data_IF_557729236216
#
_entry.id   IF_557729236216
#
_cell.length_a   1.000
_cell.length_b   1.000
_cell.length_c   1.000
_cell.angle_alpha   90.00
_cell.angle_beta   90.00
_cell.angle_gamma   90.00
#
_symmetry.space_group_name_H-M   'P 1'
#
loop_
_entity.id
_entity.type
_entity.pdbx_description
1 polymer ?
#
# COMPACT_ATOMS: atom_id res chain seq x y z
N UNK A 1 -35.70 -40.35 -36.37
CA UNK A 1 -36.39 -38.69 -37.83
C UNK A 1 -34.39 -38.53 -37.78
N UNK A 2 -34.35 -38.59 -39.27
CA UNK A 2 -32.92 -38.29 -39.93
C UNK A 2 -32.67 -37.15 -39.74
N UNK A 3 -31.06 -36.92 -39.69
CA UNK A 3 -30.12 -35.33 -39.33
C UNK A 3 -30.63 -34.61 -40.02
N UNK A 4 -31.19 -34.72 -41.65
CA UNK A 4 -31.10 -33.49 -42.62
C UNK A 4 -32.65 -33.13 -42.19
N UNK A 5 -34.31 -33.83 -41.81
CA UNK A 5 -34.81 -33.76 -41.30
C UNK A 5 -35.37 -32.64 -40.22
N UNK A 6 -34.42 -32.87 -39.32
CA UNK A 6 -33.87 -32.21 -38.24
C UNK A 6 -33.32 -30.46 -38.41
N UNK A 7 -32.18 -30.17 -39.57
CA UNK A 7 -31.64 -29.40 -40.03
C UNK A 7 -32.97 -28.30 -40.64
N UNK A 8 -33.46 -29.16 -41.50
CA UNK A 8 -34.37 -28.22 -42.53
C UNK A 8 -35.65 -27.59 -41.37
N UNK A 9 -36.12 -27.93 -40.31
CA UNK A 9 -37.01 -27.47 -39.20
C UNK A 9 -36.26 -26.44 -38.60
N UNK A 10 -34.88 -26.65 -37.91
CA UNK A 10 -34.19 -26.19 -37.66
C UNK A 10 -34.13 -24.72 -38.37
N UNK A 11 -33.58 -24.63 -39.73
CA UNK A 11 -33.59 -23.23 -40.41
C UNK A 11 -34.88 -22.89 -40.32
N UNK A 12 -36.17 -23.36 -40.74
CA UNK A 12 -37.04 -22.80 -41.24
C UNK A 12 -37.48 -22.18 -39.93
N UNK A 13 -37.17 -22.26 -38.46
CA UNK A 13 -37.79 -21.74 -37.30
C UNK A 13 -37.04 -20.40 -36.73
N UNK A 14 -35.37 -20.77 -37.30
CA UNK A 14 -34.18 -19.89 -36.69
C UNK A 14 -33.53 -19.53 -37.42
N UNK A 15 -33.65 -19.79 -39.06
CA UNK A 15 -32.86 -19.22 -39.90
C UNK A 15 -31.42 -19.40 -39.45
N UNK A 16 -31.30 -20.99 -39.01
CA UNK A 16 -29.46 -21.11 -38.73
C UNK A 16 -29.73 -22.53 -38.65
N UNK A 17 -28.47 -23.23 -39.87
CA UNK A 17 -27.70 -24.20 -39.63
C UNK A 17 -26.86 -24.63 -38.15
N UNK A 18 -26.39 -23.56 -37.76
CA UNK A 18 -25.00 -23.83 -36.42
C UNK A 18 -26.55 -24.35 -35.40
N UNK A 19 -25.46 -24.80 -34.25
CA UNK A 19 -25.92 -25.39 -33.49
C UNK A 19 -26.22 -24.35 -32.52
N UNK A 20 -27.59 -24.94 -31.91
CA UNK A 20 -28.22 -23.65 -30.93
C UNK A 20 -27.46 -23.98 -29.51
N UNK A 21 -27.45 -22.70 -28.47
CA UNK A 21 -27.23 -23.14 -27.29
C UNK A 21 -27.97 -23.97 -26.87
N UNK A 22 -27.35 -25.83 -26.37
CA UNK A 22 -28.35 -26.22 -25.22
C UNK A 22 -28.62 -25.91 -24.01
N UNK A 23 -29.78 -26.01 -23.72
CA UNK A 23 -30.33 -25.72 -22.06
C UNK A 23 -29.30 -26.62 -21.74
N UNK A 24 -28.74 -25.48 -20.75
CA UNK A 24 -27.31 -26.18 -19.68
C UNK A 24 -27.93 -26.91 -18.66
N UNK A 25 -27.39 -27.40 -17.58
CA UNK A 25 -27.59 -27.66 -16.30
C UNK A 25 -28.03 -27.32 -15.63
N UNK A 26 -29.74 -27.22 -15.08
CA UNK A 26 -30.54 -26.13 -14.38
C UNK A 26 -29.22 -25.98 -12.56
N UNK A 27 -29.21 -24.45 -12.90
CA UNK A 27 -28.54 -24.02 -11.15
C UNK A 27 -29.03 -24.37 -10.34
N UNK A 28 -28.22 -25.19 -9.50
CA UNK A 28 -28.47 -25.42 -8.01
C UNK A 28 -29.34 -24.47 -7.32
N UNK A 29 -28.59 -23.16 -7.97
CA UNK A 29 -29.13 -22.24 -6.67
C UNK A 29 -30.51 -21.08 -7.26
N UNK A 30 -31.05 -20.54 -7.02
CA UNK A 30 -31.83 -19.98 -7.91
C UNK A 30 -32.06 -18.59 -7.81
N UNK A 31 -32.35 -17.37 -8.65
CA UNK A 31 -31.88 -16.45 -8.99
C UNK A 31 -32.34 -15.48 -7.77
N UNK A 32 -33.21 -15.75 -7.15
CA UNK A 32 -33.59 -15.09 -5.70
C UNK A 32 -32.45 -15.30 -4.76
N UNK A 33 -31.80 -16.85 -4.59
CA UNK A 33 -30.82 -16.81 -3.84
C UNK A 33 -29.38 -16.28 -4.53
N UNK A 34 -29.28 -16.54 -5.32
CA UNK A 34 -28.01 -15.92 -5.81
C UNK A 34 -28.14 -14.36 -5.42
N UNK A 35 -29.16 -13.27 -5.98
CA UNK A 35 -29.23 -11.77 -5.47
C UNK A 35 -29.14 -11.38 -3.83
N UNK A 36 -29.26 -12.40 -2.96
CA UNK A 36 -29.75 -13.07 -1.12
C UNK A 36 -28.13 -12.49 -1.10
N UNK A 37 -27.30 -13.35 -1.94
CA UNK A 37 -25.95 -14.01 -1.44
C UNK A 37 -25.42 -12.30 -1.90
N UNK A 38 -25.44 -12.04 -3.45
CA UNK A 38 -24.91 -10.81 -3.88
C UNK A 38 -25.30 -9.37 -2.61
N UNK A 39 -26.04 -9.29 -2.02
CA UNK A 39 -26.42 -8.33 -1.14
C UNK A 39 -26.21 -8.83 0.57
N UNK A 40 -25.89 -9.48 0.97
CA UNK A 40 -25.09 -10.29 1.83
C UNK A 40 -23.71 -9.65 1.70
N UNK A 41 -22.97 -10.14 0.57
CA UNK A 41 -21.69 -9.79 0.68
C UNK A 41 -21.28 -8.06 0.28
N UNK A 42 -22.51 -7.70 -0.23
CA UNK A 42 -22.38 -6.14 -0.61
C UNK A 42 -22.66 -5.43 0.71
N UNK A 43 -23.14 -5.84 1.48
CA UNK A 43 -23.85 -5.11 3.32
C UNK A 43 -22.39 -5.38 3.81
N UNK A 44 -21.97 -6.87 3.81
CA UNK A 44 -20.95 -7.55 4.87
C UNK A 44 -19.90 -7.89 4.16
N UNK A 45 -18.73 -7.17 3.26
CA UNK A 45 -17.92 -7.97 2.53
C UNK A 45 -16.82 -8.42 2.90
N UNK A 46 -16.48 -9.05 4.31
CA UNK A 46 -16.24 -9.85 5.45
C UNK A 46 -16.67 -11.08 5.91
N UNK A 47 -18.24 -11.61 5.39
CA UNK A 47 -18.74 -12.38 5.79
C UNK A 47 -17.86 -13.98 4.75
N UNK A 48 -17.38 -14.48 5.40
CA UNK A 48 -17.11 -16.26 4.98
C UNK A 48 -18.04 -16.73 4.30
N UNK A 49 -17.52 -17.68 3.12
CA UNK A 49 -18.19 -18.45 2.65
C UNK A 49 -18.82 -20.00 3.44
N UNK A 50 -18.42 -20.10 4.90
CA UNK A 50 -19.06 -20.80 5.83
C UNK A 50 -20.48 -19.98 6.45
N UNK A 51 -20.16 -18.47 6.86
CA UNK A 51 -21.52 -17.85 7.08
C UNK A 51 -22.28 -18.11 6.14
N UNK A 52 -22.09 -17.72 4.22
CA UNK A 52 -22.74 -17.64 3.79
C UNK A 52 -23.73 -18.70 3.36
N UNK A 53 -23.10 -19.87 3.66
CA UNK A 53 -23.43 -21.22 3.78
C UNK A 53 -24.63 -21.60 4.58
N UNK A 54 -24.24 -21.02 5.52
CA UNK A 54 -25.43 -21.17 6.70
C UNK A 54 -26.77 -20.27 6.94
N UNK A 55 -26.28 -19.18 6.34
CA UNK A 55 -27.44 -18.39 5.61
C UNK A 55 -27.93 -18.67 4.37
N UNK A 56 -27.79 -19.33 3.31
CA UNK A 56 -28.23 -20.11 1.79
C UNK A 56 -29.09 -21.51 2.62
N UNK A 57 -28.66 -21.89 3.75
CA UNK A 57 -29.44 -22.69 4.30
C UNK A 57 -30.66 -22.85 5.32
N UNK A 58 -30.35 -21.24 5.85
CA UNK A 58 -31.43 -20.74 6.58
C UNK A 58 -32.75 -20.19 5.63
N UNK A 59 -32.46 -19.54 4.66
CA UNK A 59 -33.20 -19.66 3.46
C UNK A 59 -34.01 -20.20 2.85
N UNK A 60 -33.93 -22.22 2.96
CA UNK A 60 -34.44 -22.76 2.43
C UNK A 60 -33.61 -23.23 0.92
N UNK A 61 -32.14 -22.59 0.40
CA UNK A 61 -31.47 -22.87 -0.31
C UNK A 61 -30.25 -23.50 0.16
N UNK A 62 -30.36 -25.16 0.15
CA UNK A 62 -29.26 -25.18 0.74
C UNK A 62 -27.55 -25.67 -0.34
N UNK A 63 -26.47 -24.81 -0.32
CA UNK A 63 -25.82 -24.81 -1.14
C UNK A 63 -24.68 -25.01 -0.81
N UNK A 64 -23.46 -26.12 -1.75
CA UNK A 64 -22.09 -25.80 -1.30
C UNK A 64 -21.52 -25.01 -1.47
N UNK A 65 -20.37 -24.42 -0.60
CA UNK A 65 -19.33 -23.45 -0.99
C UNK A 65 -18.81 -23.18 -2.18
N UNK A 66 -18.58 -24.19 -2.78
CA UNK A 66 -18.04 -23.91 -4.10
C UNK A 66 -18.95 -23.11 -5.53
N UNK A 67 -20.37 -23.68 -4.82
CA UNK A 67 -21.71 -23.35 -5.85
C UNK A 67 -21.74 -21.63 -5.09
N UNK A 68 -21.84 -21.55 -4.29
CA UNK A 68 -21.84 -20.16 -3.43
C UNK A 68 -20.76 -19.05 -4.28
N UNK A 69 -19.52 -19.35 -3.83
CA UNK A 69 -18.32 -18.58 -4.62
C UNK A 69 -18.35 -18.52 -6.13
N UNK A 70 -19.41 -19.84 -7.07
CA UNK A 70 -19.38 -19.63 -8.07
C UNK A 70 -20.14 -18.72 -8.78
N UNK A 71 -21.41 -18.41 -8.00
CA UNK A 71 -22.38 -17.33 -8.13
C UNK A 71 -22.06 -15.95 -7.96
N UNK A 72 -21.38 -16.11 -7.05
CA UNK A 72 -20.60 -14.64 -6.34
C UNK A 72 -19.65 -13.83 -7.33
N UNK A 73 -18.88 -14.98 -8.06
CA UNK A 73 -17.79 -14.75 -9.19
C UNK A 73 -18.45 -14.33 -10.32
N UNK A 74 -19.57 -14.94 -10.83
CA UNK A 74 -20.66 -14.75 -11.55
C UNK A 74 -20.91 -13.38 -11.30
N UNK A 75 -21.41 -12.58 -10.25
CA UNK A 75 -21.57 -11.43 -10.25
C UNK A 75 -20.29 -10.27 -10.16
N UNK A 76 -19.38 -10.69 -10.00
CA UNK A 76 -17.90 -9.80 -10.69
C UNK A 76 -17.70 -9.47 -9.09
N UNK A 77 -17.91 -10.18 -8.27
CA UNK A 77 -17.56 -10.06 -6.72
C UNK A 77 -16.26 -11.37 -6.66
N UNK A 78 -15.00 -10.80 -6.07
CA UNK A 78 -14.60 -12.42 -5.84
C UNK A 78 -13.63 -11.93 -3.98
N UNK A 79 -13.44 -13.22 -3.95
CA UNK A 79 -12.70 -12.96 -2.53
C UNK A 79 -11.07 -12.65 -2.84
N UNK A 80 -10.40 -11.54 -1.91
CA UNK A 80 -9.14 -10.93 -2.16
C UNK A 80 -9.28 -10.69 -0.60
N UNK A 81 -7.38 -10.33 -0.28
CA UNK A 81 -7.14 -10.02 0.86
C UNK A 81 -7.44 -8.60 1.41
N UNK A 82 -8.11 -8.36 2.32
CA UNK A 82 -7.98 -7.36 2.88
C UNK A 82 -6.92 -6.08 3.23
N UNK A 83 -6.95 -4.94 2.54
CA UNK A 83 -5.82 -4.24 2.94
C UNK A 83 -5.99 -3.68 4.28
N UNK A 84 -4.70 -3.64 4.86
CA UNK A 84 -4.42 -2.83 6.44
C UNK A 84 -4.50 -1.64 5.88
N UNK A 85 -5.13 -0.77 6.23
CA UNK A 85 -4.91 1.16 6.59
C UNK A 85 -5.40 1.52 7.70
N UNK A 86 -4.72 2.65 8.10
CA UNK A 86 -4.99 3.21 9.39
C UNK A 86 -6.69 3.59 9.74
N UNK A 87 -7.02 3.12 10.99
CA UNK A 87 -8.20 4.20 11.64
C UNK A 87 -8.36 5.58 11.42
N UNK A 88 -9.41 5.90 10.20
CA UNK A 88 -9.73 7.36 10.23
C UNK A 88 -10.74 7.75 10.77
N UNK A 89 -10.72 8.73 12.08
CA UNK A 89 -11.52 9.32 12.32
C UNK A 89 -12.19 10.06 11.33
N UNK A 90 -13.48 10.71 11.91
CA UNK A 90 -14.43 11.81 11.41
C UNK A 90 -13.60 13.38 11.16
N UNK A 91 -12.67 13.55 12.16
CA UNK A 91 -12.14 14.67 12.20
C UNK A 91 -10.63 14.49 11.48
N UNK A 92 -9.94 12.83 11.25
CA UNK A 92 -8.63 12.62 10.26
C UNK A 92 -9.26 12.93 8.88
N UNK A 93 -10.55 12.25 8.67
CA UNK A 93 -11.12 12.63 6.92
C UNK A 93 -10.92 14.28 6.92
N UNK A 94 -11.86 15.01 7.87
CA UNK A 94 -11.92 16.51 7.27
C UNK A 94 -10.53 17.50 7.42
N UNK A 95 -9.86 17.28 7.88
CA UNK A 95 -8.60 17.40 8.18
C UNK A 95 -7.73 17.12 6.93
N UNK A 96 -7.72 15.68 6.38
CA UNK A 96 -7.47 15.48 5.66
C UNK A 96 -7.54 16.06 4.28
N UNK A 97 -9.18 16.09 3.88
CA UNK A 97 -10.07 16.90 2.72
C UNK A 97 -9.42 18.46 2.65
N UNK A 98 -9.30 19.02 3.82
CA UNK A 98 -9.08 20.38 3.72
C UNK A 98 -7.75 21.11 3.17
N UNK A 99 -6.88 19.89 3.55
CA UNK A 99 -5.41 19.67 2.98
C UNK A 99 -5.24 19.46 1.84
N UNK A 100 -5.98 18.40 0.97
CA UNK A 100 -5.50 17.86 0.38
C UNK A 100 -6.40 19.34 -1.54
N UNK A 101 -7.56 19.79 -0.01
CA UNK A 101 -7.84 21.17 -1.15
C UNK A 101 -7.17 21.95 -1.43
N UNK A 102 -6.29 22.67 -0.49
CA UNK A 102 -5.69 23.67 0.05
C UNK A 102 -4.48 23.60 -1.10
N UNK A 103 -4.02 22.25 -1.02
CA UNK A 103 -2.79 22.39 -1.66
C UNK A 103 -2.65 21.43 -2.94
N UNK A 104 -3.85 21.30 -3.29
CA UNK A 104 -4.10 21.13 -4.68
C UNK A 104 -4.02 21.95 -5.99
N UNK A 105 -3.67 23.49 -5.61
CA UNK A 105 -3.63 24.39 -6.57
C UNK A 105 -2.08 24.76 -6.61
N UNK A 106 -1.31 23.93 -5.90
CA UNK A 106 0.27 24.57 -5.40
C UNK A 106 0.66 23.93 -7.16
N UNK A 107 1.83 25.09 -7.06
CA UNK A 107 2.40 24.81 -8.02
C UNK A 107 3.59 24.28 -8.10
N UNK A 108 4.20 23.56 -9.08
CA UNK A 108 4.92 21.93 -9.63
C UNK A 108 6.03 22.90 -8.86
N UNK A 109 6.91 24.14 -9.11
CA UNK A 109 7.59 25.02 -8.22
C UNK A 109 7.69 24.48 -6.98
N UNK A 110 6.89 25.29 -6.56
CA UNK A 110 6.53 24.90 -4.66
C UNK A 110 7.09 23.73 -4.34
N UNK A 111 6.20 22.80 -5.32
CA UNK A 111 6.33 21.14 -4.73
C UNK A 111 7.41 20.80 -4.42
N UNK A 112 8.55 21.16 -5.42
CA UNK A 112 9.72 20.89 -5.96
C UNK A 112 10.96 21.41 -4.70
N UNK A 113 10.50 22.28 -4.13
CA UNK A 113 10.86 23.04 -2.77
C UNK A 113 10.76 22.42 -1.38
N UNK A 114 9.81 21.36 -1.57
CA UNK A 114 8.88 20.15 -0.75
C UNK A 114 10.74 19.38 -0.45
N UNK A 115 10.99 19.08 1.14
CA UNK A 115 11.77 18.30 1.80
C UNK A 115 10.62 17.26 2.37
N UNK A 116 10.70 16.25 1.91
CA UNK A 116 9.83 14.95 2.59
C UNK A 116 10.67 13.86 3.50
N UNK A 117 10.20 14.30 4.99
CA UNK A 117 11.09 13.24 5.34
C UNK A 117 9.95 12.13 6.47
N UNK A 118 10.64 10.77 6.95
CA UNK A 118 9.97 10.17 7.44
C UNK A 118 11.01 9.17 8.32
N UNK A 119 10.33 8.15 9.22
CA UNK A 119 11.22 7.29 9.77
C UNK A 119 11.24 5.64 9.02
N UNK A 120 11.55 5.11 8.80
CA UNK A 120 11.42 3.69 8.82
C UNK A 120 11.71 2.31 9.56
N UNK A 121 11.41 1.63 10.02
CA UNK A 121 12.06 0.48 10.26
C UNK A 121 12.29 -0.88 8.96
N UNK A 122 13.43 -1.40 8.79
CA UNK A 122 13.77 -2.39 7.83
C UNK A 122 14.39 -3.48 9.00
N UNK A 123 13.77 -4.77 8.73
CA UNK A 123 14.04 -5.92 9.73
C UNK A 123 15.06 -6.47 8.73
N UNK A 124 15.89 -7.26 9.49
CA UNK A 124 17.15 -8.11 8.65
C UNK A 124 16.65 -9.29 7.99
N UNK A 125 15.73 -9.89 8.48
CA UNK A 125 15.02 -11.38 8.50
C UNK A 125 13.01 -11.25 7.32
N UNK A 126 13.17 -9.73 7.22
CA UNK A 126 11.70 -9.59 7.13
C UNK A 126 10.92 -10.24 6.05
N UNK A 127 9.58 -10.47 6.51
CA UNK A 127 8.77 -11.38 5.91
C UNK A 127 8.48 -10.87 4.32
N UNK A 128 9.31 -10.42 3.52
CA UNK A 128 8.90 -9.49 2.63
C UNK A 128 9.42 -10.10 1.07
N UNK A 129 9.93 -11.15 0.91
CA UNK A 129 9.39 -11.76 0.03
C UNK A 129 9.48 -13.59 0.47
N UNK A 130 8.36 -14.05 0.18
CA UNK A 130 7.33 -15.25 0.04
C UNK A 130 8.66 -15.82 -1.23
N UNK A 131 9.56 -16.49 -0.74
CA UNK A 131 10.60 -17.29 -1.63
C UNK A 131 9.32 -18.19 -1.72
N UNK A 132 9.62 -18.61 -3.36
CA UNK A 132 9.66 -19.84 -4.42
C UNK A 132 10.21 -20.94 -3.89
N UNK A 133 10.32 -22.21 -3.43
CA UNK A 133 11.20 -23.40 -3.81
C UNK A 133 10.66 -24.42 -4.33
N UNK A 134 11.23 -25.17 -5.00
CA UNK A 134 11.50 -26.21 -5.64
C UNK A 134 11.83 -27.18 -5.12
N UNK A 135 10.61 -28.11 -5.25
CA UNK A 135 10.67 -29.88 -4.13
C UNK A 135 10.24 -30.53 -4.50
N UNK A 136 10.66 -31.89 -4.25
CA UNK A 136 9.52 -32.91 -4.36
C UNK A 136 8.99 -32.49 -3.47
N UNK A 137 7.52 -33.61 -3.85
CA UNK A 137 6.76 -33.86 -2.39
C UNK A 137 7.37 -34.37 -1.17
N UNK A 138 6.60 -33.99 -0.07
CA UNK A 138 7.05 -35.00 1.27
C UNK A 138 8.41 -34.12 1.69
N UNK A 139 9.22 -33.27 1.09
CA UNK A 139 10.57 -32.63 1.73
C UNK A 139 10.13 -31.32 1.82
N UNK A 140 8.89 -30.80 1.96
CA UNK A 140 8.92 -29.51 2.49
C UNK A 140 9.19 -28.99 4.17
N UNK A 141 9.86 -30.24 4.73
CA UNK A 141 10.52 -29.63 6.56
C UNK A 141 12.19 -29.68 5.77
N UNK A 142 12.70 -30.26 4.86
CA UNK A 142 14.29 -30.26 4.76
C UNK A 142 14.91 -29.25 4.80
N UNK A 143 16.01 -28.94 5.74
CA UNK A 143 16.53 -27.30 6.00
C UNK A 143 16.74 -26.57 4.58
N UNK A 144 16.92 -27.49 3.60
CA UNK A 144 17.62 -26.60 2.11
C UNK A 144 16.16 -26.33 1.45
N UNK A 145 15.07 -26.34 2.19
CA UNK A 145 13.82 -26.27 1.03
C UNK A 145 12.99 -25.29 2.23
N UNK A 146 13.39 -24.81 3.81
CA UNK A 146 12.87 -24.02 4.28
C UNK A 146 13.56 -22.59 4.63
N UNK A 147 12.78 -21.87 4.65
CA UNK A 147 13.66 -20.29 5.36
C UNK A 147 13.84 -20.51 6.98
N UNK A 148 15.01 -20.55 7.54
CA UNK A 148 15.22 -20.42 8.86
C UNK A 148 14.56 -18.73 9.08
N UNK A 149 13.94 -19.10 10.19
CA UNK A 149 13.01 -18.09 11.07
C UNK A 149 13.65 -18.06 12.60
N UNK A 150 14.26 -17.28 12.77
CA UNK A 150 14.80 -16.65 14.26
C UNK A 150 13.49 -16.57 14.78
N UNK A 151 13.27 -17.44 15.87
CA UNK A 151 11.88 -17.32 17.57
C UNK A 151 12.14 -15.75 18.20
N UNK A 152 13.30 -15.18 18.02
CA UNK A 152 13.38 -13.51 18.24
C UNK A 152 14.62 -13.11 18.03
N UNK A 153 14.73 -12.00 16.78
CA UNK A 153 15.81 -11.49 16.77
C UNK A 153 16.82 -11.59 15.75
N UNK A 154 16.11 -11.41 14.27
CA UNK A 154 17.00 -10.96 13.32
C UNK A 154 17.78 -9.15 13.13
N UNK A 155 16.64 -8.75 14.30
CA UNK A 155 17.06 -7.33 14.69
C UNK A 155 16.55 -6.42 13.35
N UNK A 156 16.66 -5.48 13.66
CA UNK A 156 16.19 -4.35 12.47
C UNK A 156 16.48 -3.26 12.89
N UNK A 157 16.74 -2.08 11.86
CA UNK A 157 17.66 -1.10 12.31
C UNK A 157 16.47 0.19 11.93
N UNK A 158 16.44 1.14 12.91
CA UNK A 158 15.25 2.64 12.04
C UNK A 158 16.20 3.34 11.47
N UNK A 159 15.68 4.38 10.34
CA UNK A 159 16.19 4.54 9.30
C UNK A 159 15.22 6.54 9.62
N UNK A 160 16.01 7.02 9.96
CA UNK A 160 15.37 8.52 9.13
C UNK A 160 15.74 8.80 8.16
N UNK A 161 14.81 9.57 7.09
CA UNK A 161 15.87 10.22 5.70
C UNK A 161 14.93 10.93 5.09
N UNK A 162 15.15 11.89 4.34
CA UNK A 162 14.34 13.02 3.71
C UNK A 162 14.67 12.73 2.18
N UNK A 163 13.83 13.71 1.40
CA UNK A 163 14.25 13.51 -0.58
C UNK A 163 13.40 14.74 -0.61
N UNK A 164 13.60 14.87 -2.33
CA UNK A 164 12.84 16.29 -2.81
C UNK A 164 12.96 15.66 -4.46
N UNK A 165 12.41 16.51 -4.98
CA UNK A 165 12.66 15.98 -6.73
C UNK A 165 13.99 16.09 -7.07
N UNK A 166 14.74 16.66 -6.05
CA UNK A 166 15.86 16.57 -7.00
C UNK A 166 16.74 15.18 -6.58
N UNK A 167 16.00 14.57 -5.71
CA UNK A 167 16.58 13.32 -5.07
C UNK A 167 16.99 13.23 -3.74
N UNK A 168 17.49 11.99 -3.48
CA UNK A 168 17.41 11.47 -1.74
C UNK A 168 18.23 12.58 -1.32
N UNK A 169 17.78 12.63 0.05
CA UNK A 169 19.07 13.35 0.88
C UNK A 169 19.42 12.56 1.94
N UNK A 170 19.44 12.91 3.21
CA UNK A 170 20.68 12.46 4.03
C UNK A 170 19.83 10.92 4.31
N UNK A 171 20.78 9.94 5.04
CA UNK A 171 19.94 8.46 5.52
C UNK A 171 20.58 8.36 6.85
N UNK A 172 19.84 8.57 7.95
CA UNK A 172 20.56 8.46 9.34
C UNK A 172 20.18 7.44 9.74
N UNK A 173 20.92 6.44 11.05
CA UNK A 173 20.76 5.10 11.45
C UNK A 173 20.44 5.63 13.09
N UNK A 174 19.37 4.64 13.39
CA UNK A 174 18.45 5.66 15.04
C UNK A 174 18.88 4.10 15.74
N UNK A 175 19.69 4.56 16.44
CA UNK A 175 20.47 3.56 17.34
C UNK A 175 19.22 2.99 18.18
N UNK A 176 18.54 3.88 18.75
CA UNK A 176 17.88 3.56 20.18
C UNK A 176 16.08 4.06 19.84
N UNK A 177 15.15 3.86 20.42
CA UNK A 177 14.16 4.70 20.51
C UNK A 177 14.18 6.33 20.21
N UNK A 178 13.98 6.51 19.41
CA UNK A 178 14.16 7.83 19.14
C UNK A 178 13.15 9.05 20.24
N UNK A 179 13.97 9.90 20.70
CA UNK A 179 13.81 10.96 21.76
C UNK A 179 13.56 12.17 21.18
N UNK A 180 12.70 12.97 21.38
CA UNK A 180 12.70 14.63 20.93
C UNK A 180 14.48 15.02 21.01
N UNK A 181 15.34 14.50 21.25
CA UNK A 181 16.66 15.64 21.51
C UNK A 181 17.21 14.92 20.56
N UNK A 182 17.05 13.40 20.43
CA UNK A 182 18.09 13.00 19.44
C UNK A 182 17.11 13.16 18.00
N UNK A 183 15.60 13.51 17.42
CA UNK A 183 15.58 14.01 16.78
C UNK A 183 15.86 15.46 16.21
N UNK A 184 15.81 16.40 17.25
CA UNK A 184 16.46 17.49 17.08
C UNK A 184 17.70 17.80 16.70
N UNK A 185 18.74 16.94 17.33
CA UNK A 185 20.54 16.41 16.72
C UNK A 185 20.51 16.08 14.91
N UNK A 186 18.93 15.26 15.21
CA UNK A 186 19.02 14.70 13.43
C UNK A 186 18.63 15.37 12.74
N UNK A 187 17.91 16.48 12.85
CA UNK A 187 17.25 17.75 12.00
C UNK A 187 18.72 18.51 12.32
N UNK A 188 19.41 19.04 13.55
CA UNK A 188 21.03 20.25 13.39
C UNK A 188 22.00 19.73 12.24
N UNK A 189 22.60 18.20 12.27
CA UNK A 189 23.20 17.73 11.63
C UNK A 189 22.76 17.23 9.94
N UNK A 190 21.62 17.06 9.70
CA UNK A 190 21.15 16.33 8.61
C UNK A 190 20.23 17.17 7.57
N UNK A 191 19.33 17.89 8.39
CA UNK A 191 18.51 18.77 7.23
C UNK A 191 18.77 19.39 6.75
N UNK A 192 19.62 20.09 7.21
CA UNK A 192 20.23 21.78 6.34
C UNK A 192 21.10 21.37 5.91
N UNK A 193 22.13 20.04 5.84
CA UNK A 193 22.77 19.69 5.12
C UNK A 193 22.57 18.97 3.70
N UNK A 194 20.97 17.99 4.31
CA UNK A 194 20.34 17.69 2.92
C UNK A 194 19.88 18.68 1.92
N UNK A 195 19.35 20.12 1.79
CA UNK A 195 18.72 20.92 1.66
C UNK A 195 19.89 21.67 0.60
N UNK A 196 21.21 21.81 1.12
CA UNK A 196 22.22 22.00 0.39
C UNK A 196 22.70 21.46 -0.54
N UNK A 197 23.10 19.78 -0.60
CA UNK A 197 23.50 18.87 -1.20
C UNK A 197 22.18 18.80 -1.99
N UNK A 198 20.64 19.03 -2.14
CA UNK A 198 19.95 18.92 -3.19
C UNK A 198 19.67 20.24 -3.57
N UNK A 199 20.19 21.38 -3.22
CA UNK A 199 20.38 22.48 -4.04
C UNK A 199 18.65 23.06 -4.09
N UNK A 200 17.82 22.97 -2.96
CA UNK A 200 16.74 23.23 -2.53
C UNK A 200 16.41 24.67 -2.71
N UNK A 201 17.25 25.67 -1.84
CA UNK A 201 17.50 27.30 -1.97
C UNK A 201 17.10 27.44 -0.47
N UNK A 202 17.10 28.41 -0.07
CA UNK A 202 17.05 29.11 1.21
C UNK A 202 15.14 29.11 2.13
N UNK A 203 14.59 29.43 0.54
CA UNK A 203 13.01 28.66 0.98
C UNK A 203 12.21 27.21 0.63
N UNK A 204 13.14 26.71 1.35
CA UNK A 204 12.82 25.37 0.92
C UNK A 204 10.93 25.02 2.12
N UNK A 205 10.73 23.69 1.24
CA UNK A 205 9.56 23.82 2.76
C UNK A 205 9.72 22.05 3.34
N UNK A 206 9.66 22.22 5.08
CA UNK A 206 10.24 20.88 5.12
C UNK A 206 8.33 20.01 5.58
N UNK A 207 8.65 19.27 5.04
CA UNK A 207 7.75 17.79 5.88
C UNK A 207 8.03 17.07 6.86
N UNK A 208 7.18 17.04 7.83
CA UNK A 208 7.52 16.01 8.89
C UNK A 208 5.83 15.42 9.81
N UNK A 209 5.52 14.49 9.92
CA UNK A 209 4.27 14.41 10.68
C UNK A 209 3.91 14.95 12.13
N UNK A 210 3.12 14.19 12.22
CA UNK A 210 2.60 14.92 13.79
C UNK A 210 2.84 14.27 14.68
N UNK A 211 3.95 13.40 14.61
CA UNK A 211 4.10 11.88 16.02
C UNK A 211 4.80 13.53 17.21
N UNK A 212 4.42 12.95 18.39
CA UNK A 212 4.73 13.80 19.70
C UNK A 212 6.10 14.13 19.38
N UNK A 213 7.09 13.57 19.17
CA UNK A 213 8.86 13.88 19.03
C UNK A 213 8.91 15.07 18.17
N UNK A 214 7.78 15.04 17.36
CA UNK A 214 8.12 16.15 16.24
C UNK A 214 7.68 17.79 16.32
N UNK A 215 6.34 17.70 17.18
CA UNK A 215 5.68 18.72 18.29
C UNK A 215 6.65 18.82 19.33
N UNK A 216 7.20 17.84 19.56
CA UNK A 216 8.15 18.93 21.13
C UNK A 216 8.29 20.01 21.65
N UNK A 217 8.84 20.93 22.22
CA UNK A 217 9.43 22.33 22.31
C UNK A 217 10.33 22.23 21.72
N UNK A 218 11.52 21.21 22.07
CA UNK A 218 12.90 21.38 21.46
C UNK A 218 12.67 21.31 19.78
N UNK A 219 12.14 20.46 19.66
CA UNK A 219 12.31 20.23 17.91
C UNK A 219 11.36 21.67 17.53
N UNK A 220 10.31 22.44 18.02
CA UNK A 220 9.56 23.18 17.45
C UNK A 220 10.26 24.73 17.88
N UNK A 221 11.85 24.83 18.80
CA UNK A 221 12.13 25.79 18.89
C UNK A 221 13.21 25.43 17.67
N UNK A 222 14.31 24.67 17.89
CA UNK A 222 15.04 24.43 16.54
C UNK A 222 14.52 24.98 15.19
N UNK A 223 13.21 24.52 14.44
CA UNK A 223 12.55 24.50 13.29
C UNK A 223 12.28 26.26 13.47
N UNK A 224 12.54 27.31 14.14
CA UNK A 224 12.00 28.13 14.67
C UNK A 224 13.22 29.01 14.70
N UNK A 225 14.61 28.52 15.07
CA UNK A 225 15.64 29.17 15.37
C UNK A 225 16.49 29.32 14.35
N UNK A 226 15.91 28.47 13.84
CA UNK A 226 16.87 27.98 11.95
C UNK A 226 15.54 28.46 10.51
N UNK A 227 14.97 29.25 10.96
CA UNK A 227 13.80 29.83 9.71
C UNK A 227 13.31 28.73 9.11
N UNK A 228 12.79 27.27 9.31
CA UNK A 228 12.43 26.37 8.84
C UNK A 228 10.54 26.20 8.14
N UNK A 229 10.52 26.36 7.44
CA UNK A 229 9.14 26.44 6.89
C UNK A 229 8.79 25.11 6.54
N UNK A 230 7.78 24.73 8.03
CA UNK A 230 7.41 23.45 8.21
C UNK A 230 5.83 23.20 7.40
N UNK A 231 5.54 22.00 6.36
CA UNK A 231 4.45 22.04 5.45
C UNK A 231 3.47 21.40 6.66
N UNK A 232 2.36 21.84 7.11
CA UNK A 232 1.22 21.82 7.89
C UNK A 232 0.74 20.75 7.37
N UNK A 233 0.42 19.47 8.01
CA UNK A 233 0.61 18.05 8.08
C UNK A 233 -1.25 17.13 8.50
N UNK A 234 -2.11 16.78 8.12
CA UNK A 234 -2.83 16.01 8.27
C UNK A 234 -2.38 14.84 9.25
N UNK A 235 -2.89 14.49 10.34
CA UNK A 235 -2.11 12.96 11.23
C UNK A 235 -2.84 12.10 10.28
N UNK A 236 -2.12 10.91 10.78
CA UNK A 236 -2.40 9.41 9.74
C UNK A 236 -2.31 9.07 8.65
N UNK A 237 -1.75 10.17 7.97
CA UNK A 237 -1.29 10.51 6.34
C UNK A 237 -0.59 9.77 5.70
N UNK A 238 -0.12 8.65 6.01
CA UNK A 238 1.27 7.90 4.78
C UNK A 238 1.18 7.66 3.88
N UNK A 239 -0.38 7.58 3.13
CA UNK A 239 -0.61 7.81 2.08
C UNK A 239 -0.56 8.50 0.92
N UNK A 240 -0.01 10.30 1.69
CA UNK A 240 0.00 11.28 1.55
C UNK A 240 1.49 11.56 1.08
N UNK A 241 2.23 10.93 2.12
CA UNK A 241 3.63 11.26 2.03
C UNK A 241 4.68 10.05 0.83
N UNK A 242 5.20 11.35 0.02
CA UNK A 242 5.34 10.57 -0.95
C UNK A 242 6.75 9.19 -0.60
N UNK A 243 7.53 9.83 0.18
CA UNK A 243 8.82 9.07 0.41
C UNK A 243 8.26 7.61 1.13
N UNK A 244 7.23 7.05 1.18
CA UNK A 244 6.41 5.73 1.65
C UNK A 244 6.98 5.11 0.55
N UNK A 245 6.36 5.59 -0.77
CA UNK A 245 7.43 4.94 -2.07
C UNK A 245 8.82 4.60 -2.27
N UNK A 246 9.48 5.62 -2.11
CA UNK A 246 10.97 5.37 -1.37
C UNK A 246 11.41 4.56 -0.47
N UNK A 247 10.97 4.27 0.84
CA UNK A 247 10.85 3.31 1.36
C UNK A 247 10.67 2.01 0.97
N UNK A 248 9.53 1.98 0.35
CA UNK A 248 9.28 0.29 -0.38
C UNK A 248 10.59 0.45 -1.24
N UNK A 249 10.81 1.11 -2.19
CA UNK A 249 12.14 1.19 -2.91
C UNK A 249 13.12 0.87 -2.69
N UNK A 250 13.51 1.17 -1.24
CA UNK A 250 14.86 1.09 -0.49
C UNK A 250 14.85 -0.68 -0.18
N UNK A 251 13.82 -0.60 0.06
CA UNK A 251 12.98 -2.20 1.03
C UNK A 251 13.35 -3.43 0.34
N UNK A 252 12.73 -3.03 -0.74
CA UNK A 252 12.91 -4.11 -2.39
C UNK A 252 14.87 -4.19 -2.94
N UNK A 253 15.08 -3.03 -2.58
CA UNK A 253 16.92 -3.73 -2.88
C UNK A 253 17.40 -3.89 -1.97
N UNK A 254 17.21 -3.83 -0.82
CA UNK A 254 18.28 -3.87 0.23
C UNK A 254 17.94 -5.67 0.17
N UNK A 255 16.80 -6.04 0.28
CA UNK A 255 15.72 -7.43 0.85
C UNK A 255 16.61 -8.66 -0.86
N UNK A 256 17.17 -7.87 -1.58
CA UNK A 256 17.65 -8.69 -2.78
C UNK A 256 18.84 -8.65 -2.43
N UNK A 257 19.66 -8.30 -1.40
CA UNK A 257 20.70 -8.69 -1.22
C UNK A 257 21.52 -9.17 -0.33
N UNK A 258 20.45 -9.38 0.47
CA UNK A 258 20.15 -11.07 1.26
C UNK A 258 21.65 -10.35 2.26
N UNK A 259 21.26 -9.05 3.41
CA UNK A 259 22.23 -8.91 4.25
C UNK A 259 21.84 -9.55 5.64
N UNK A 260 23.23 -10.11 6.21
CA UNK A 260 23.65 -11.25 6.94
C UNK A 260 23.32 -10.85 8.19
N UNK A 261 23.85 -9.61 8.66
CA UNK A 261 23.69 -9.20 10.01
C UNK A 261 23.54 -7.23 9.71
N UNK A 262 22.88 -6.70 11.42
CA UNK A 262 22.73 -5.75 11.02
C UNK A 262 24.04 -4.54 10.66
N UNK A 263 25.08 -4.72 10.54
CA UNK A 263 25.81 -3.82 10.41
C UNK A 263 25.74 -3.99 8.60
N UNK A 264 25.90 -5.23 7.96
CA UNK A 264 25.77 -5.35 6.58
C UNK A 264 24.34 -4.82 6.30
N UNK A 265 23.38 -4.68 7.08
CA UNK A 265 22.32 -4.36 6.53
C UNK A 265 21.79 -2.66 6.45
N UNK A 266 22.36 -2.37 7.46
CA UNK A 266 22.96 -0.66 7.79
C UNK A 266 23.91 -0.03 6.33
N UNK A 267 24.73 -1.18 6.01
CA UNK A 267 25.75 -0.42 4.83
C UNK A 267 24.94 -0.70 3.41
N UNK A 268 23.96 -1.94 3.28
CA UNK A 268 23.10 -2.50 2.19
C UNK A 268 21.87 -1.02 2.10
N UNK A 269 21.56 -0.29 3.13
CA UNK A 269 20.40 0.49 3.35
C UNK A 269 20.87 1.81 2.78
N UNK A 270 22.56 2.31 3.33
CA UNK A 270 22.90 3.41 2.57
C UNK A 270 23.71 3.41 1.29
N UNK A 271 24.35 2.34 0.72
CA UNK A 271 24.41 2.29 -0.33
C UNK A 271 23.09 1.67 -1.86
N UNK A 272 22.07 1.14 -1.34
CA UNK A 272 20.93 1.67 -2.56
C UNK A 272 19.58 2.95 -1.99
N UNK A 273 20.01 3.28 -0.61
CA UNK A 273 19.84 4.70 -1.18
C UNK A 273 20.40 5.64 -2.17
N UNK A 274 21.35 5.23 -1.78
CA UNK A 274 22.32 6.45 -2.67
C UNK A 274 22.26 5.97 -4.38
N UNK A 275 21.79 4.74 -4.78
CA UNK A 275 21.57 4.27 -5.97
C UNK A 275 19.87 4.75 -6.27
N UNK A 276 18.95 5.35 -5.61
CA UNK A 276 17.62 5.67 -5.73
C UNK A 276 17.97 6.69 -6.80
N UNK A 277 17.34 6.27 -8.07
CA UNK A 277 17.19 7.34 -9.11
C UNK A 277 16.30 8.69 -9.21
N UNK A 278 17.32 9.95 -9.20
CA UNK A 278 16.73 11.73 -9.23
C UNK A 278 15.71 11.04 -9.83
N UNK A 279 15.19 10.86 -11.21
CA UNK A 279 14.15 10.52 -12.17
C UNK A 279 12.79 10.02 -11.58
N UNK A 280 13.49 9.18 -10.28
CA UNK A 280 12.08 8.10 -9.50
C UNK A 280 11.54 9.25 -8.49
N UNK A 281 12.50 9.87 -8.05
CA UNK A 281 12.21 11.21 -6.91
C UNK A 281 11.36 12.20 -7.49
N UNK A 282 11.63 12.55 -8.73
CA UNK A 282 10.84 13.64 -9.69
C UNK A 282 9.57 13.25 -9.89
N UNK A 283 9.84 12.12 -10.50
CA UNK A 283 8.22 11.24 -10.88
C UNK A 283 7.23 11.54 -9.82
N UNK A 284 7.89 11.44 -8.68
CA UNK A 284 6.95 11.00 -7.22
C UNK A 284 6.41 11.72 -6.71
N UNK A 285 7.43 13.60 -7.01
CA UNK A 285 6.72 14.48 -6.50
C UNK A 285 5.92 15.54 -8.01
N UNK A 286 6.17 14.88 -8.89
CA UNK A 286 5.72 15.95 -9.78
C UNK A 286 3.86 14.98 -10.54
N UNK A 287 3.60 14.35 -9.60
CA UNK A 287 2.61 12.88 -9.78
C UNK A 287 1.55 13.58 -8.21
N UNK A 288 1.96 14.26 -7.46
CA UNK A 288 1.56 14.23 -6.19
C UNK A 288 0.44 14.68 -6.03
N UNK A 289 -0.20 15.46 -7.08
CA UNK A 289 -1.56 16.82 -7.24
C UNK A 289 -2.57 14.69 -7.33
N UNK A 290 -2.28 13.96 -7.44
CA UNK A 290 -2.73 13.07 -7.97
C UNK A 290 -3.22 11.95 -6.97
N UNK A 291 -2.62 12.41 -5.55
CA UNK A 291 -2.84 11.85 -4.46
C UNK A 291 -3.86 12.69 -3.51
N UNK A 292 -3.82 14.08 -3.93
CA UNK A 292 -4.23 15.23 -3.59
C UNK A 292 -6.06 14.88 -3.91
N UNK A 293 -5.78 14.97 -5.37
CA UNK A 293 -7.25 14.25 -6.13
C UNK A 293 -7.91 13.05 -5.65
N UNK A 294 -7.00 12.05 -5.36
CA UNK A 294 -7.85 10.80 -4.76
C UNK A 294 -8.41 10.78 -3.26
N UNK A 295 -7.54 11.89 -2.60
CA UNK A 295 -8.14 12.26 -1.16
C UNK A 295 -9.46 12.77 -1.20
N UNK A 296 -9.58 13.36 -1.96
CA UNK A 296 -10.79 14.63 -2.40
C UNK A 296 -11.84 13.57 -2.74
N UNK A 297 -11.76 12.90 -4.16
CA UNK A 297 -12.75 11.54 -4.26
C UNK A 297 -12.96 10.71 -2.86
N UNK A 298 -12.38 10.19 -2.57
CA UNK A 298 -12.13 9.82 -1.24
C UNK A 298 -13.16 10.23 -0.19
N UNK A 299 -13.14 12.08 -0.11
CA UNK A 299 -13.89 12.59 1.16
C UNK A 299 -13.05 12.58 2.32
N UNK A 300 -11.36 12.62 2.04
CA UNK A 300 -10.71 12.56 3.08
C UNK A 300 -10.54 10.91 3.36
N UNK A 301 -10.93 9.95 3.30
CA UNK A 301 -10.86 8.77 3.36
C UNK A 301 -9.76 8.07 3.15
N UNK A 302 -8.86 6.73 3.41
CA UNK A 302 -7.83 6.05 2.92
C UNK A 302 -7.40 6.11 1.28
N UNK A 303 -6.46 6.27 0.68
CA UNK A 303 -6.32 5.77 -0.59
C UNK A 303 -5.60 5.07 -1.22
N UNK A 304 -5.62 4.41 -2.37
CA UNK A 304 -4.50 3.84 -3.06
C UNK A 304 -3.20 3.87 -2.65
N UNK A 305 -2.75 4.77 -2.54
CA UNK A 305 -1.50 5.47 -1.91
C UNK A 305 -1.04 4.23 -0.81
#
# INVERSE_FOLDING_TARGET
MSTVASIIRKWKKFETTRNLPRAGRPSKLSDRGRRALVREVTKNPMVTLLELQRTSLERGEPSRRKTISAAIHQSGLYGRVARQKPLLSKRHMAARLEFAKRHLKDSQTMRKKILWSDETKIELFGVNARRHVWRKPGTAHHQANTIPIVKHGGGSIMLWGCFSAAGTGRLVRINEKMTAAMYRDILDENLLQSTLDLRLGQQFIFQQDNDPKHTAKISEEWLQDNSVNVLEWPSQSPDLNPIEHLWRDLKMAVHRRFPSNLTELERCCKEEWAKLAKDRCAKLVASYSKRLETVIAAKGASTKY
#
